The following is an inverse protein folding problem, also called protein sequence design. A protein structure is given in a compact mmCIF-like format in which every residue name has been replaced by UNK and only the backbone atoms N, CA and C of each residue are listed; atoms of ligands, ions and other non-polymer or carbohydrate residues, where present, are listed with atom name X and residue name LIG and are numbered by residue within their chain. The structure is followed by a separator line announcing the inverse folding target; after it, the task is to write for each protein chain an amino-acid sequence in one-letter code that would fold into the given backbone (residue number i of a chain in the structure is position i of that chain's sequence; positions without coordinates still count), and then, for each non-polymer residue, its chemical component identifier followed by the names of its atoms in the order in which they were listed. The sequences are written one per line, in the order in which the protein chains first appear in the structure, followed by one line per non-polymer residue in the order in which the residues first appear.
data_IF_062298671939
#
_entry.id   IF_062298671939
#
_cell.length_a   1.000
_cell.length_b   1.000
_cell.length_c   1.000
_cell.angle_alpha   90.00
_cell.angle_beta   90.00
_cell.angle_gamma   90.00
#
_symmetry.space_group_name_H-M   'P 1'
#
loop_
_entity.id
_entity.type
_entity.pdbx_description
1 polymer ?
#
# COMPACT_ATOMS: atom_id res chain seq x y z
N UNK A 1 16.46 10.95 28.75
CA UNK A 1 16.35 9.79 28.31
C UNK A 1 15.14 9.49 29.06
N UNK A 2 13.47 9.09 28.50
CA UNK A 2 12.31 9.60 28.92
C UNK A 2 12.00 7.61 29.20
N UNK A 3 11.30 7.44 30.33
CA UNK A 3 11.29 6.11 30.82
C UNK A 3 10.56 5.07 29.34
N UNK A 4 9.41 6.15 28.76
CA UNK A 4 9.13 5.34 27.45
C UNK A 4 10.29 4.76 26.86
N UNK A 5 11.71 5.90 26.36
CA UNK A 5 12.21 5.66 25.48
C UNK A 5 13.24 4.67 25.68
N UNK A 6 13.31 4.34 27.09
CA UNK A 6 14.42 3.48 27.74
C UNK A 6 13.86 2.15 27.82
N UNK A 7 12.25 1.82 27.54
CA UNK A 7 11.29 0.80 27.83
C UNK A 7 11.37 0.39 25.89
N UNK A 8 11.18 1.30 25.25
CA UNK A 8 11.36 0.72 23.51
C UNK A 8 12.71 0.42 23.17
N UNK A 9 13.58 0.59 23.72
CA UNK A 9 15.18 0.68 23.76
C UNK A 9 15.21 -0.74 24.17
N UNK A 10 15.08 -1.22 25.07
CA UNK A 10 15.67 -2.22 25.69
C UNK A 10 14.51 -3.64 24.73
N UNK A 11 13.18 -3.11 24.42
CA UNK A 11 12.43 -4.51 24.12
C UNK A 11 12.82 -4.67 22.80
N UNK A 12 13.56 -3.59 21.99
CA UNK A 12 14.05 -3.53 20.37
C UNK A 12 15.48 -4.22 20.43
N UNK A 13 16.45 -4.11 21.75
CA UNK A 13 17.92 -4.80 21.76
C UNK A 13 18.08 -5.68 22.89
N UNK A 14 18.02 -7.40 22.27
CA UNK A 14 18.17 -8.65 23.04
C UNK A 14 19.23 -8.34 24.14
N UNK A 15 20.24 -7.58 23.84
CA UNK A 15 21.42 -7.42 24.69
C UNK A 15 21.31 -6.62 25.86
N UNK A 16 20.46 -5.77 25.66
CA UNK A 16 20.10 -4.32 26.72
C UNK A 16 19.38 -5.18 28.45
N UNK A 17 19.45 -5.04 28.77
CA UNK A 17 18.90 -5.26 30.29
C UNK A 17 17.18 -4.56 30.35
N UNK A 18 16.20 -5.33 31.24
CA UNK A 18 14.86 -4.81 31.19
C UNK A 18 15.20 -3.67 32.23
N UNK A 19 14.72 -2.55 32.06
CA UNK A 19 14.23 -1.68 32.54
C UNK A 19 14.87 -1.33 34.19
N UNK A 20 14.84 -0.87 34.76
CA UNK A 20 15.39 -0.72 35.72
C UNK A 20 14.36 -0.28 37.16
N UNK A 21 13.40 -0.34 36.26
CA UNK A 21 11.77 0.37 37.28
C UNK A 21 11.22 -1.00 37.30
N UNK A 22 11.40 -1.89 36.19
CA UNK A 22 10.35 -3.30 36.05
C UNK A 22 11.11 -4.11 36.97
N UNK A 23 10.11 -4.18 38.31
CA UNK A 23 10.08 -5.29 39.57
C UNK A 23 9.34 -6.35 38.98
N UNK A 24 9.86 -8.11 39.59
CA UNK A 24 9.20 -9.08 39.64
C UNK A 24 7.90 -9.31 40.44
N UNK A 25 7.57 -8.26 40.84
CA UNK A 25 6.65 -7.78 42.24
C UNK A 25 7.33 -8.16 43.85
N UNK A 26 8.40 -8.80 44.00
CA UNK A 26 9.36 -9.05 45.13
C UNK A 26 10.63 -8.17 45.22
N UNK A 27 10.45 -7.07 44.29
CA UNK A 27 11.47 -5.47 44.75
C UNK A 27 13.10 -6.30 43.61
N UNK A 28 12.86 -7.35 43.09
CA UNK A 28 14.05 -7.65 42.33
C UNK A 28 14.01 -7.40 40.82
N UNK A 29 14.78 -7.25 39.84
CA UNK A 29 15.18 -7.24 38.53
C UNK A 29 14.39 -8.28 37.69
N UNK A 30 12.82 -7.45 36.81
CA UNK A 30 12.29 -8.35 35.90
C UNK A 30 12.47 -9.05 34.58
N UNK A 31 13.89 -9.44 34.90
CA UNK A 31 14.43 -9.75 33.38
C UNK A 31 14.45 -10.81 32.72
N UNK A 32 13.54 -11.82 33.34
CA UNK A 32 13.06 -12.78 32.65
C UNK A 32 11.83 -12.87 32.23
N UNK A 33 11.22 -12.42 32.76
CA UNK A 33 9.92 -11.44 32.90
C UNK A 33 9.79 -11.10 31.46
N UNK A 34 10.79 -10.00 31.43
CA UNK A 34 10.82 -9.09 30.43
C UNK A 34 11.63 -9.07 29.25
N UNK A 35 12.05 -10.47 29.02
CA UNK A 35 12.79 -11.48 28.19
C UNK A 35 11.64 -11.85 27.21
N UNK A 36 10.70 -12.90 28.00
CA UNK A 36 9.60 -13.59 27.69
C UNK A 36 8.59 -12.48 26.92
N UNK A 37 8.55 -11.09 27.57
CA UNK A 37 7.80 -10.27 26.95
C UNK A 37 7.73 -9.80 25.83
N UNK A 38 9.41 -9.30 25.79
CA UNK A 38 10.39 -8.77 24.43
C UNK A 38 9.96 -9.77 23.30
N UNK A 39 10.53 -11.33 23.13
CA UNK A 39 10.05 -12.15 22.21
C UNK A 39 8.52 -12.61 21.69
N UNK A 40 8.11 -12.06 23.01
CA UNK A 40 6.60 -12.52 21.99
C UNK A 40 6.00 -11.27 21.61
N UNK A 41 6.54 -9.57 21.83
CA UNK A 41 6.13 -8.72 20.92
C UNK A 41 7.17 -8.85 20.13
N UNK A 42 8.07 -9.40 19.50
CA UNK A 42 9.16 -9.46 18.22
C UNK A 42 8.24 -10.40 17.55
N UNK A 43 7.90 -11.38 18.55
CA UNK A 43 7.50 -12.72 17.57
C UNK A 43 6.04 -12.59 17.12
N UNK A 44 5.45 -11.45 17.59
CA UNK A 44 4.12 -11.13 17.26
C UNK A 44 3.71 -10.10 16.17
N UNK A 45 4.73 -9.50 16.16
CA UNK A 45 5.12 -8.50 14.88
C UNK A 45 5.44 -8.84 13.71
N UNK A 46 6.62 -10.10 14.15
CA UNK A 46 7.33 -10.63 12.45
C UNK A 46 5.88 -11.38 11.81
N UNK A 47 5.10 -12.21 12.62
CA UNK A 47 3.90 -13.24 12.52
C UNK A 47 2.94 -12.12 11.46
N UNK A 48 2.90 -10.43 12.22
CA UNK A 48 1.96 -9.48 11.65
C UNK A 48 2.58 -9.09 10.31
N UNK A 49 3.79 -9.20 10.53
CA UNK A 49 4.37 -8.63 8.59
C UNK A 49 3.93 -10.40 7.91
N UNK A 50 4.21 -11.29 7.72
CA UNK A 50 3.94 -12.53 7.38
C UNK A 50 2.60 -12.78 6.86
N UNK A 51 1.58 -11.94 8.05
CA UNK A 51 0.17 -12.50 7.42
C UNK A 51 -0.48 -10.66 6.87
N UNK A 52 0.47 -10.17 6.77
CA UNK A 52 0.25 -9.00 5.90
C UNK A 52 1.19 -8.70 4.52
N UNK A 53 2.06 -9.30 4.59
CA UNK A 53 2.88 -9.33 3.53
C UNK A 53 3.25 -11.08 2.38
N UNK A 54 1.68 -11.87 2.32
CA UNK A 54 1.57 -12.93 2.15
C UNK A 54 2.50 -13.71 0.52
N UNK A 55 2.47 -12.34 -0.24
CA UNK A 55 2.68 -13.10 -1.42
C UNK A 55 4.66 -12.42 -1.49
N UNK A 56 4.79 -11.18 -1.25
CA UNK A 56 6.10 -11.10 -0.70
C UNK A 56 6.83 -12.03 0.06
N UNK A 57 6.19 -12.31 1.11
CA UNK A 57 6.81 -14.05 2.13
C UNK A 57 7.18 -14.75 0.85
N UNK A 58 6.02 -15.38 0.27
CA UNK A 58 6.46 -16.23 -0.87
C UNK A 58 7.03 -16.17 -1.87
N UNK A 59 7.48 -14.47 -2.58
CA UNK A 59 8.49 -14.47 -2.83
C UNK A 59 9.94 -14.65 -2.68
N UNK A 60 10.21 -14.38 -1.58
CA UNK A 60 11.69 -14.45 -0.81
C UNK A 60 11.49 -15.37 -0.36
N UNK A 61 10.87 -16.59 -0.51
CA UNK A 61 10.86 -17.50 0.49
C UNK A 61 10.94 -17.38 2.14
N UNK A 62 10.37 -18.22 2.82
CA UNK A 62 10.07 -18.02 4.39
C UNK A 62 11.13 -17.68 5.13
N UNK A 63 12.45 -18.22 4.65
CA UNK A 63 13.78 -17.84 5.78
C UNK A 63 14.38 -16.48 5.53
N UNK A 64 14.15 -16.18 3.81
CA UNK A 64 14.65 -15.17 4.06
C UNK A 64 13.90 -14.13 4.22
N UNK A 65 12.51 -13.97 4.24
CA UNK A 65 11.63 -13.07 4.68
C UNK A 65 11.85 -12.62 5.83
N UNK A 66 11.84 -13.96 6.46
CA UNK A 66 11.63 -13.81 8.36
C UNK A 66 13.09 -13.27 9.04
N UNK A 67 14.32 -13.23 8.27
CA UNK A 67 15.67 -12.66 8.55
C UNK A 67 15.00 -11.03 7.96
N UNK A 68 14.87 -10.57 7.16
CA UNK A 68 14.63 -9.02 7.18
C UNK A 68 13.35 -8.99 7.93
N UNK A 69 12.22 -9.63 7.86
CA UNK A 69 11.22 -9.18 9.14
C UNK A 69 11.83 -9.09 10.46
N UNK A 70 12.73 -9.95 11.05
CA UNK A 70 13.54 -9.45 12.32
C UNK A 70 14.37 -7.83 12.08
N UNK A 71 15.08 -7.80 11.53
CA UNK A 71 15.87 -6.42 11.25
C UNK A 71 14.97 -5.53 11.10
N UNK A 72 13.67 -5.53 10.29
CA UNK A 72 13.01 -4.55 10.23
C UNK A 72 11.77 -4.20 11.32
N UNK A 73 11.59 -5.07 12.08
CA UNK A 73 11.10 -4.99 13.88
C UNK A 73 11.83 -4.19 14.74
N UNK A 74 13.31 -4.58 14.74
CA UNK A 74 14.08 -4.34 15.52
C UNK A 74 13.71 -2.67 15.34
N UNK A 75 14.00 -2.01 14.08
CA UNK A 75 14.13 -0.47 13.65
C UNK A 75 13.06 0.08 13.92
N UNK A 76 11.58 -0.42 13.64
CA UNK A 76 10.11 -0.67 13.18
C UNK A 76 9.15 -0.69 14.41
N UNK A 77 8.93 -0.50 15.37
CA UNK A 77 7.92 -0.64 16.26
C UNK A 77 6.75 0.28 16.05
N UNK A 78 5.62 -0.57 15.78
CA UNK A 78 4.09 0.43 15.80
C UNK A 78 3.75 1.56 16.07
N UNK A 79 3.80 2.32 15.92
CA UNK A 79 3.49 3.71 15.52
C UNK A 79 1.92 4.12 16.62
N UNK A 80 0.77 3.21 15.84
CA UNK A 80 -0.49 3.28 16.09
C UNK A 80 -0.48 1.71 16.54
N UNK A 81 -1.85 2.02 17.34
CA UNK A 81 -2.76 0.44 18.00
C UNK A 81 -3.26 -0.37 16.93
N UNK A 82 -3.05 0.14 15.35
CA UNK A 82 -3.84 -0.45 14.71
C UNK A 82 -2.83 -1.25 13.59
N UNK A 83 -2.85 -2.96 14.30
CA UNK A 83 -1.83 -3.93 13.67
C UNK A 83 -2.74 -4.11 12.23
N UNK A 84 -3.43 -4.39 11.95
CA UNK A 84 -3.60 -4.63 10.48
C UNK A 84 -2.79 -3.73 9.19
N UNK A 85 -2.06 -2.33 9.67
CA UNK A 85 -1.51 -1.44 9.48
C UNK A 85 0.23 -1.35 9.71
N UNK A 86 0.22 -2.42 10.67
CA UNK A 86 1.46 -2.65 10.67
C UNK A 86 2.63 -2.96 9.42
N UNK A 87 3.90 -2.32 8.92
CA UNK A 87 4.85 -2.73 8.01
C UNK A 87 4.45 -1.74 6.91
N UNK A 88 3.86 -0.10 7.19
CA UNK A 88 3.96 1.26 6.25
C UNK A 88 5.45 1.10 5.52
N UNK A 89 6.48 1.17 6.45
CA UNK A 89 8.12 1.59 5.60
C UNK A 89 8.43 0.20 5.34
N UNK A 90 7.98 -1.05 5.79
CA UNK A 90 8.48 -2.40 5.05
C UNK A 90 8.40 -2.19 3.70
N UNK A 91 7.64 -2.08 2.61
CA UNK A 91 8.50 -2.00 1.12
C UNK A 91 9.91 -0.98 1.00
N UNK A 92 9.39 0.15 1.52
CA UNK A 92 10.49 0.82 1.47
C UNK A 92 12.03 0.25 1.77
N UNK A 93 11.84 -0.36 3.08
CA UNK A 93 12.70 -0.80 3.67
C UNK A 93 13.66 -2.12 3.21
N UNK A 94 12.31 -2.93 1.80
CA UNK A 94 12.94 -3.83 1.12
C UNK A 94 13.50 -3.56 -0.06
N UNK A 95 13.45 -1.89 -0.39
CA UNK A 95 13.85 -1.52 -1.64
C UNK A 95 15.70 -1.51 -1.23
N UNK A 96 16.09 -0.83 0.36
CA UNK A 96 17.12 -0.48 0.17
C UNK A 96 17.87 -2.47 1.11
N UNK A 97 17.32 -3.36 1.42
CA UNK A 97 18.31 -4.36 2.36
C UNK A 97 18.27 -5.53 0.77
N UNK A 98 17.44 -5.16 0.17
CA UNK A 98 17.38 -6.72 -1.21
C UNK A 98 18.51 -5.93 -2.57
N UNK A 99 19.70 -6.97 -3.02
CA UNK A 99 20.37 -6.78 -3.90
C UNK A 99 19.28 -6.26 -4.73
N UNK A 100 19.71 -5.07 -5.51
CA UNK A 100 19.26 -3.89 -6.86
C UNK A 100 18.92 -4.97 -7.71
N UNK A 101 20.28 -6.24 -7.73
CA UNK A 101 20.31 -7.20 -9.45
C UNK A 101 19.34 -8.26 -9.98
N UNK A 102 18.33 -8.40 -8.90
CA UNK A 102 17.25 -9.72 -9.05
C UNK A 102 15.92 -9.24 -8.74
N UNK A 103 15.50 -8.50 -7.51
CA UNK A 103 14.76 -8.21 -6.88
C UNK A 103 13.79 -7.44 -6.41
N UNK A 104 14.58 -6.46 -7.63
CA UNK A 104 13.62 -4.77 -7.04
C UNK A 104 11.59 -4.62 -6.98
N UNK A 105 11.44 -5.68 -7.80
CA UNK A 105 9.57 -5.65 -8.12
C UNK A 105 9.29 -6.22 -6.54
N UNK A 106 9.95 -6.75 -5.79
CA UNK A 106 10.00 -7.25 -4.31
C UNK A 106 8.93 -5.91 -3.35
N UNK A 107 9.62 -5.26 -3.82
CA UNK A 107 9.46 -4.07 -2.84
C UNK A 107 8.00 -3.02 -3.42
N UNK A 108 8.12 -3.54 -4.62
CA UNK A 108 6.48 -2.96 -5.32
C UNK A 108 5.20 -3.83 -4.96
N UNK A 109 5.50 -5.51 -5.38
CA UNK A 109 4.97 -6.24 -4.46
C UNK A 109 4.07 -6.03 -2.94
N UNK A 110 5.31 -5.71 -2.44
CA UNK A 110 4.92 -5.55 -0.57
C UNK A 110 3.97 -3.95 -0.79
N UNK A 111 4.73 -3.40 -1.27
CA UNK A 111 3.82 -2.01 -1.46
C UNK A 111 2.22 -1.90 -2.37
N UNK A 112 1.84 -3.21 -2.67
CA UNK A 112 0.96 -3.04 -3.31
C UNK A 112 -0.01 -3.94 -2.20
N UNK A 113 0.37 -5.04 -1.65
CA UNK A 113 -0.20 -5.74 -0.52
C UNK A 113 -0.20 -4.76 0.55
N UNK A 114 0.95 -3.97 1.14
CA UNK A 114 0.45 -2.68 1.93
C UNK A 114 -1.01 -1.90 1.67
N UNK A 115 -0.84 -1.72 0.49
CA UNK A 115 -2.10 -0.13 0.21
C UNK A 115 -3.02 -1.13 -0.44
N UNK A 116 -3.23 -2.38 -0.71
CA UNK A 116 -4.71 -3.62 -0.17
C UNK A 116 -5.27 -3.34 0.90
N UNK A 117 -4.08 -3.22 1.80
CA UNK A 117 -4.37 -3.22 3.59
C UNK A 117 -5.20 -1.93 3.94
N UNK A 118 -4.28 -0.95 3.47
CA UNK A 118 -5.09 0.90 3.45
C UNK A 118 -6.25 0.82 2.92
N UNK A 119 -6.67 0.44 1.67
CA UNK A 119 -7.86 0.67 0.80
C UNK A 119 -8.84 -0.07 1.64
N UNK A 120 -8.66 -0.87 2.75
CA UNK A 120 -9.73 -2.45 3.33
C UNK A 120 -9.67 -1.08 4.85
N UNK A 121 -9.04 -0.06 4.67
CA UNK A 121 -9.27 0.64 6.41
C UNK A 121 -9.56 2.31 6.07
N UNK A 122 -9.88 2.07 4.39
CA UNK A 122 -10.23 3.78 4.34
C UNK A 122 -11.62 3.45 4.24
N UNK A 123 -12.37 5.16 3.98
CA UNK A 123 -13.55 5.63 4.47
C UNK A 123 -14.60 4.95 3.68
N UNK A 124 -15.88 4.66 4.18
CA UNK A 124 -16.48 4.27 2.77
C UNK A 124 -17.22 5.67 2.18
N UNK A 125 -17.60 4.83 1.09
CA UNK A 125 -18.49 6.65 -0.07
C UNK A 125 -19.62 5.25 -0.80
N UNK A 126 -20.51 5.84 -0.97
CA UNK A 126 -21.47 5.28 -2.09
C UNK A 126 -21.56 5.49 -3.52
N UNK A 127 -20.37 5.86 -3.78
CA UNK A 127 -19.80 5.80 -5.34
C UNK A 127 -20.58 6.82 -6.00
N UNK A 128 -20.27 6.88 -7.15
CA UNK A 128 -20.75 8.27 -7.96
C UNK A 128 -21.71 7.23 -9.17
N UNK A 129 -23.37 8.56 -9.15
CA UNK A 129 -24.24 7.98 -9.90
C UNK A 129 -23.90 8.52 -11.11
N UNK A 130 -23.26 7.70 -12.03
CA UNK A 130 -22.96 7.70 -13.58
C UNK A 130 -24.01 8.42 -14.68
N UNK A 131 -25.27 8.04 -13.89
CA UNK A 131 -26.81 8.48 -15.04
C UNK A 131 -26.65 10.28 -14.78
N UNK A 132 -25.92 11.04 -13.66
CA UNK A 132 -25.85 12.78 -13.58
C UNK A 132 -25.02 13.28 -14.58
N UNK A 133 -24.32 12.25 -15.21
CA UNK A 133 -23.18 13.00 -16.00
C UNK A 133 -24.04 13.43 -17.37
N UNK A 134 -24.77 12.75 -17.48
CA UNK A 134 -26.00 12.71 -19.06
C UNK A 134 -26.79 14.08 -18.96
N UNK A 135 -26.71 14.72 -17.25
CA UNK A 135 -27.76 15.77 -17.55
C UNK A 135 -27.28 17.11 -17.72
N UNK A 136 -25.28 16.87 -17.74
CA UNK A 136 -24.49 18.12 -18.06
C UNK A 136 -24.36 19.02 -19.32
N UNK A 137 -24.43 20.02 -19.10
CA UNK A 137 -24.56 20.66 -21.08
C UNK A 137 -22.85 20.08 -21.15
N UNK A 138 -21.96 20.52 -22.67
CA UNK A 138 -20.47 20.10 -22.93
C UNK A 138 -19.56 21.31 -21.86
N UNK A 139 -20.34 22.24 -21.61
CA UNK A 139 -19.57 23.81 -20.98
C UNK A 139 -19.30 23.06 -19.47
N UNK A 140 -20.49 22.80 -18.77
CA UNK A 140 -20.34 22.14 -17.32
C UNK A 140 -19.58 20.98 -17.06
N UNK A 141 -19.77 19.71 -18.12
CA UNK A 141 -18.35 18.73 -18.40
C UNK A 141 -17.17 19.17 -18.10
N UNK A 142 -16.82 19.92 -19.28
CA UNK A 142 -15.36 20.83 -19.03
C UNK A 142 -14.74 21.19 -18.07
N UNK A 143 -15.49 21.91 -16.63
CA UNK A 143 -15.82 22.57 -15.91
C UNK A 143 -15.65 21.77 -14.35
N UNK A 144 -15.97 20.39 -14.31
CA UNK A 144 -15.86 19.58 -13.55
C UNK A 144 -14.37 19.08 -13.15
N UNK A 145 -14.85 18.79 -11.53
CA UNK A 145 -13.72 17.93 -10.85
C UNK A 145 -14.14 16.88 -10.38
N UNK A 146 -13.15 15.85 -10.73
CA UNK A 146 -13.34 14.21 -10.33
C UNK A 146 -13.23 14.40 -9.00
N UNK A 147 -13.63 13.72 -8.02
CA UNK A 147 -13.10 13.39 -6.73
C UNK A 147 -13.14 11.51 -6.63
N UNK A 148 -11.82 10.74 -6.41
CA UNK A 148 -11.94 9.96 -6.15
C UNK A 148 -12.37 9.31 -5.16
N UNK A 149 -12.86 7.75 -4.94
CA UNK A 149 -13.32 7.28 -3.75
C UNK A 149 -11.91 7.23 -2.60
N UNK A 150 -12.31 7.53 -1.48
CA UNK A 150 -11.38 7.24 -0.23
C UNK A 150 -10.52 6.18 -0.62
N UNK A 151 -10.55 4.67 -0.74
CA UNK A 151 -10.44 3.08 -0.87
C UNK A 151 -9.46 3.28 -2.33
N UNK A 152 -9.51 3.98 -3.17
CA UNK A 152 -8.83 4.08 -4.61
C UNK A 152 -7.34 4.63 -4.18
N UNK A 153 -6.10 3.86 -4.78
CA UNK A 153 -4.78 4.53 -4.32
C UNK A 153 -4.36 3.92 -5.99
N UNK A 154 -3.81 4.54 -6.08
CA UNK A 154 -2.29 4.25 -7.74
C UNK A 154 -1.22 3.73 -7.28
N UNK A 155 -0.93 2.74 -7.67
CA UNK A 155 0.64 2.62 -7.71
C UNK A 155 1.53 2.17 -9.17
N UNK A 156 2.18 2.41 -9.31
CA UNK A 156 3.14 2.50 -10.75
C UNK A 156 4.39 1.79 -10.32
N UNK A 157 4.83 0.66 -11.56
CA UNK A 157 6.16 0.16 -11.24
C UNK A 157 6.64 -0.33 -12.91
N UNK A 158 8.24 0.00 -12.67
CA UNK A 158 8.96 -0.51 -13.73
C UNK A 158 8.55 -1.75 -14.00
N UNK A 159 8.03 -2.43 -13.76
CA UNK A 159 7.61 -4.24 -13.75
C UNK A 159 6.85 -4.29 -13.84
N UNK A 160 5.92 -5.71 -14.41
CA UNK A 160 4.88 -6.56 -14.50
C UNK A 160 4.41 -6.28 -13.01
N UNK A 161 4.12 -5.46 -12.52
CA UNK A 161 3.57 -5.54 -10.89
C UNK A 161 2.10 -6.79 -10.51
N UNK A 162 0.98 -6.20 -11.74
CA UNK A 162 -0.05 -7.06 -11.37
C UNK A 162 0.07 -8.46 -11.75
N UNK A 163 1.22 -8.68 -12.68
CA UNK A 163 0.97 -10.29 -13.11
C UNK A 163 2.03 -10.69 -12.21
N UNK A 164 3.06 -10.16 -11.52
CA UNK A 164 3.88 -11.09 -10.68
C UNK A 164 2.72 -11.03 -9.15
N UNK A 165 2.05 -10.53 -9.00
CA UNK A 165 0.95 -10.28 -7.77
C UNK A 165 0.14 -11.35 -8.14
N UNK A 166 -0.86 -11.35 -8.94
CA UNK A 166 -1.65 -12.40 -9.49
C UNK A 166 -0.98 -13.76 -9.22
N UNK A 167 0.10 -13.87 -10.47
CA UNK A 167 0.64 -15.02 -10.47
C UNK A 167 1.05 -15.85 -9.12
N UNK A 168 1.69 -14.91 -7.73
CA UNK A 168 2.18 -15.43 -6.62
C UNK A 168 3.55 -16.24 -6.61
N UNK A 169 4.09 -15.73 -8.41
CA UNK A 169 5.34 -16.76 -8.61
C UNK A 169 6.24 -15.41 -9.22
N UNK A 170 7.87 -15.58 -8.99
CA UNK A 170 8.73 -14.81 -10.59
C UNK A 170 8.36 -15.83 -11.92
N UNK A 171 8.15 -15.48 -12.70
CA UNK A 171 8.71 -16.04 -14.08
C UNK A 171 9.29 -15.77 -14.64
N UNK A 172 10.65 -16.15 -14.01
CA UNK A 172 11.79 -15.77 -14.25
C UNK A 172 12.32 -15.73 -15.91
N UNK A 173 11.65 -16.36 -16.21
CA UNK A 173 11.74 -16.53 -17.81
C UNK A 173 10.80 -15.01 -18.43
N UNK A 174 10.04 -14.53 -17.59
CA UNK A 174 9.48 -13.38 -18.07
C UNK A 174 10.39 -12.13 -18.58
N UNK A 175 10.85 -11.81 -19.87
CA UNK A 175 12.18 -10.92 -20.31
C UNK A 175 11.12 -9.88 -20.30
N UNK A 176 9.68 -9.94 -20.44
CA UNK A 176 9.19 -8.71 -20.24
C UNK A 176 8.66 -7.81 -19.04
N UNK A 177 10.08 -6.92 -19.27
CA UNK A 177 9.98 -5.98 -18.20
C UNK A 177 8.99 -4.92 -18.50
N UNK A 178 7.55 -4.79 -18.83
CA UNK A 178 6.21 -4.13 -18.81
C UNK A 178 5.87 -3.46 -18.37
N UNK A 179 6.62 -2.02 -17.63
CA UNK A 179 5.73 -0.90 -16.80
C UNK A 179 4.47 -1.16 -16.36
N UNK A 180 4.07 -1.45 -15.03
CA UNK A 180 2.60 -1.59 -14.51
C UNK A 180 2.28 -0.79 -14.20
N UNK A 181 1.10 0.39 -14.13
CA UNK A 181 0.38 1.11 -13.33
C UNK A 181 -1.06 0.28 -12.74
N UNK A 182 -1.37 0.35 -11.47
CA UNK A 182 -2.22 -0.78 -10.87
C UNK A 182 -3.28 0.56 -9.92
N UNK A 183 -4.42 0.31 -10.42
CA UNK A 183 -5.27 0.96 -9.36
C UNK A 183 -5.71 0.10 -8.19
N UNK A 184 -5.67 0.33 -6.84
CA UNK A 184 -6.29 -0.30 -5.81
C UNK A 184 -7.66 0.32 -5.68
N UNK A 185 -8.50 -0.59 -6.10
CA UNK A 185 -10.28 -0.47 -5.92
C UNK A 185 -11.00 -1.38 -4.69
N UNK A 186 -12.38 -0.89 -3.85
CA UNK A 186 -12.58 -1.19 -3.37
C UNK A 186 -14.20 -0.91 -3.85
N UNK A 187 -15.03 -1.32 -4.79
CA UNK A 187 -16.53 -1.24 -4.80
C UNK A 187 -17.31 -1.91 -3.67
N UNK A 188 -16.90 -2.83 -3.38
CA UNK A 188 -17.77 -3.25 -1.88
C UNK A 188 -17.42 -3.29 -0.63
N UNK A 189 -16.79 -4.58 -0.08
CA UNK A 189 -15.80 -4.54 1.19
C UNK A 189 -14.61 -5.00 0.86
N UNK A 190 -14.23 -5.65 -0.31
CA UNK A 190 -12.77 -6.52 -0.05
C UNK A 190 -12.16 -5.64 -1.31
N UNK A 191 -10.82 -5.16 -1.45
CA UNK A 191 -9.86 -4.15 -2.42
C UNK A 191 -9.58 -5.16 -2.57
N UNK A 192 -9.32 -4.95 -3.90
CA UNK A 192 -8.47 -5.59 -5.11
C UNK A 192 -7.54 -4.87 -6.41
N UNK A 193 -6.86 -5.35 -6.94
CA UNK A 193 -5.72 -4.52 -7.41
C UNK A 193 -6.53 -4.54 -8.81
N UNK A 194 -6.36 -3.48 -9.91
CA UNK A 194 -7.03 -3.71 -11.57
C UNK A 194 -6.11 -2.81 -12.31
N UNK A 195 -5.63 -3.42 -13.20
CA UNK A 195 -4.73 -3.04 -13.92
C UNK A 195 -5.19 -1.44 -14.98
N UNK A 196 -4.56 -0.94 -15.02
CA UNK A 196 -4.68 0.61 -15.04
C UNK A 196 -3.81 0.83 -16.47
N UNK A 197 -4.53 0.73 -17.76
CA UNK A 197 -3.96 1.40 -19.05
C UNK A 197 -3.03 2.05 -19.19
N UNK A 198 -1.48 1.85 -19.28
CA UNK A 198 -0.79 3.22 -18.82
C UNK A 198 -1.02 4.26 -20.01
N UNK A 199 -1.52 4.11 -21.18
CA UNK A 199 -2.25 5.74 -21.70
C UNK A 199 -3.19 6.38 -20.43
N UNK A 200 -4.02 5.62 -19.77
CA UNK A 200 -4.32 6.52 -19.18
C UNK A 200 -3.64 6.53 -17.65
N UNK A 201 -2.97 6.66 -17.71
CA UNK A 201 -2.17 6.83 -16.19
C UNK A 201 -1.75 8.49 -16.08
N UNK A 202 -1.80 9.13 -17.17
CA UNK A 202 -1.73 11.16 -17.29
C UNK A 202 -3.16 11.44 -16.61
N UNK A 203 -4.11 10.83 -17.45
CA UNK A 203 -5.81 11.03 -17.24
C UNK A 203 -5.60 11.21 -15.86
N UNK A 204 -6.12 9.71 -15.18
CA UNK A 204 -5.66 9.71 -13.69
C UNK A 204 -4.89 10.48 -12.57
N UNK A 205 -3.99 10.76 -12.73
CA UNK A 205 -3.44 11.64 -12.45
C UNK A 205 -3.87 13.42 -12.23
N UNK A 206 -3.75 13.42 -13.54
CA UNK A 206 -4.42 14.97 -14.11
C UNK A 206 -6.04 15.00 -13.04
N UNK A 207 -6.59 14.04 -12.98
CA UNK A 207 -8.06 14.21 -12.16
C UNK A 207 -7.31 13.88 -10.34
N UNK A 208 -6.88 12.96 -10.33
CA UNK A 208 -6.42 13.20 -8.87
C UNK A 208 -5.91 14.32 -8.30
N UNK A 209 -5.35 15.13 -9.30
CA UNK A 209 -4.71 16.82 -8.95
C UNK A 209 -5.90 17.46 -8.89
N UNK A 210 -7.10 17.34 -9.30
CA UNK A 210 -8.21 18.25 -9.50
C UNK A 210 -8.14 19.15 -10.56
N UNK A 211 -7.77 18.79 -11.74
CA UNK A 211 -7.67 19.11 -12.88
C UNK A 211 -9.09 18.88 -13.61
N UNK A 212 -9.59 20.24 -14.09
CA UNK A 212 -10.92 19.81 -14.47
C UNK A 212 -11.17 18.75 -15.90
N UNK A 213 -12.10 18.05 -15.81
CA UNK A 213 -12.13 16.90 -16.72
C UNK A 213 -11.72 17.76 -18.40
N UNK A 214 -12.64 18.44 -18.78
CA UNK A 214 -11.98 18.54 -20.11
C UNK A 214 -10.60 19.24 -20.34
N UNK A 215 -9.99 19.67 -19.05
CA UNK A 215 -8.42 19.55 -19.64
C UNK A 215 -7.86 18.49 -19.51
N UNK A 216 -8.37 17.59 -18.72
CA UNK A 216 -7.45 16.37 -18.63
C UNK A 216 -7.94 15.51 -19.42
N UNK A 217 -9.12 15.57 -20.39
CA UNK A 217 -9.38 15.34 -21.71
C UNK A 217 -8.09 15.73 -22.79
N UNK A 218 -8.21 16.84 -22.68
CA UNK A 218 -7.51 17.19 -23.46
C UNK A 218 -6.03 16.91 -23.75
N UNK A 219 -5.17 16.61 -22.55
CA UNK A 219 -4.20 16.46 -22.49
C UNK A 219 -4.22 14.82 -23.22
N UNK A 220 -5.15 14.27 -22.33
CA UNK A 220 -4.70 12.80 -22.48
C UNK A 220 -5.20 12.23 -23.64
N UNK A 221 -5.72 13.05 -25.07
CA UNK A 221 -6.07 13.05 -26.13
C UNK A 221 -4.54 12.72 -27.40
N UNK A 222 -3.45 13.54 -26.27
CA UNK A 222 -2.27 13.72 -26.78
C UNK A 222 -1.74 12.05 -26.55
N UNK A 223 -2.09 11.72 -25.89
CA UNK A 223 -1.70 10.16 -25.32
C UNK A 223 -1.68 9.04 -26.27
N UNK A 224 -0.65 8.81 -27.20
CA UNK A 224 -0.76 7.78 -27.72
C UNK A 224 -1.72 6.25 -27.55
N UNK A 225 -2.97 5.85 -27.51
CA UNK A 225 -3.47 4.69 -27.72
C UNK A 225 -4.95 5.07 -26.26
N UNK A 226 -4.59 6.73 -25.47
CA UNK A 226 -5.42 6.73 -24.96
C UNK A 226 -7.09 6.14 -25.29
N UNK A 227 -7.90 5.72 -24.38
CA UNK A 227 -9.19 5.51 -24.83
C UNK A 227 -10.18 6.29 -23.41
N UNK A 228 -11.34 7.03 -23.74
CA UNK A 228 -11.73 7.89 -22.42
C UNK A 228 -12.53 7.00 -22.29
N UNK A 229 -13.32 6.29 -23.29
CA UNK A 229 -14.43 5.60 -22.82
C UNK A 229 -14.38 4.12 -22.05
N UNK A 230 -13.08 4.00 -22.65
CA UNK A 230 -12.48 2.28 -22.06
C UNK A 230 -12.13 2.82 -20.72
N UNK A 231 -11.79 4.21 -20.15
CA UNK A 231 -11.09 4.55 -18.75
C UNK A 231 -12.15 4.87 -18.23
N UNK A 232 -13.19 5.26 -18.88
CA UNK A 232 -14.35 6.19 -17.59
C UNK A 232 -15.22 4.45 -17.19
N UNK A 233 -15.61 3.31 -18.22
CA UNK A 233 -15.90 2.41 -17.80
C UNK A 233 -15.62 1.68 -16.90
N UNK A 234 -14.15 1.88 -16.86
CA UNK A 234 -13.29 0.68 -15.74
C UNK A 234 -13.13 1.52 -14.21
N UNK A 235 -13.37 3.13 -14.39
CA UNK A 235 -13.77 4.12 -13.27
C UNK A 235 -14.90 3.70 -12.54
N UNK A 236 -16.22 3.51 -13.94
CA UNK A 236 -17.31 3.33 -13.37
C UNK A 236 -17.54 1.83 -12.45
N UNK A 237 -16.91 0.77 -13.63
CA UNK A 237 -17.29 -0.54 -13.28
C UNK A 237 -16.75 -0.57 -11.81
N UNK A 238 -15.42 -0.21 -11.38
CA UNK A 238 -15.06 -0.50 -10.30
C UNK A 238 -15.18 0.44 -9.09
N UNK A 239 -16.70 1.33 -9.41
CA UNK A 239 -16.74 2.44 -8.64
C UNK A 239 -15.77 3.67 -8.53
N UNK A 240 -14.76 3.59 -8.46
CA UNK A 240 -13.53 4.66 -8.22
C UNK A 240 -13.91 5.77 -8.25
N UNK A 241 -15.15 6.69 -8.45
CA UNK A 241 -15.52 7.86 -8.53
C UNK A 241 -16.38 7.98 -7.57
N UNK A 242 -16.22 8.82 -6.54
CA UNK A 242 -16.73 9.31 -5.09
C UNK A 242 -17.84 10.86 -5.53
N UNK A 243 -17.28 11.67 -6.28
CA UNK A 243 -18.12 12.89 -6.88
C UNK A 243 -17.81 13.43 -7.68
N UNK A 244 -18.23 13.96 -8.76
CA UNK A 244 -18.37 14.87 -9.54
C UNK A 244 -18.81 16.19 -9.60
N UNK A 245 -18.45 17.35 -9.61
CA UNK A 245 -18.33 18.69 -8.95
C UNK A 245 -17.72 19.69 -9.84
N UNK A 246 -18.03 21.01 -9.81
CA UNK A 246 -17.71 22.23 -9.93
C UNK A 246 -17.06 22.43 -8.88
N UNK A 247 -15.82 23.00 -9.31
CA UNK A 247 -14.63 23.88 -8.00
C UNK A 247 -15.87 25.18 -7.41
N UNK A 248 -15.53 24.77 -6.06
CA UNK A 248 -16.23 26.04 -4.99
C UNK A 248 -15.16 27.58 -5.24
#
# INVERSE_FOLDING_TARGET
MTESQAFKTALLDPNKPAPANLNDGHGRPANSRFNIYRNNVVTSLIRALETGFPITCALLGSKHFKGLAIQFVRMNLPETPVMPLYGEKFPEFLYHHIPQSADLYVSDVARLEYTIRLSYHSADCDGYDWSTLGLLSEEELSDVQVTFAPAVFLITSDCPLYDMWASSKIDADSTAREAQSVLVVRPEFDPYPVLLPQSSLAFFRDLKGLVSLGLAIERANKVQGFDLQATLQLFAQHQCVNNIARPE
#
